data_IF_416085301887
#
_entry.id   IF_416085301887
#
_cell.length_a   1.000
_cell.length_b   1.000
_cell.length_c   1.000
_cell.angle_alpha   90.00
_cell.angle_beta   90.00
_cell.angle_gamma   90.00
#
_symmetry.space_group_name_H-M   'P 1'
#
loop_
_entity.id
_entity.type
_entity.pdbx_description
1 polymer ?
#
# COMPACT_ATOMS: atom_id res chain seq x y z
N UNK A 1 25.68 11.54 -32.48
CA UNK A 1 25.76 11.25 -31.09
C UNK A 1 24.29 11.50 -29.69
N UNK A 2 24.01 13.40 -30.01
CA UNK A 2 23.03 13.27 -29.65
C UNK A 2 21.98 13.07 -29.16
N UNK A 3 21.18 12.00 -30.14
CA UNK A 3 19.78 11.52 -30.47
C UNK A 3 19.72 10.24 -29.33
N UNK A 4 20.61 9.93 -28.89
CA UNK A 4 21.03 8.82 -28.17
C UNK A 4 21.08 8.97 -26.85
N UNK A 5 21.64 10.13 -26.74
CA UNK A 5 21.55 10.38 -25.28
C UNK A 5 20.24 10.89 -25.01
N UNK A 6 19.42 11.97 -25.75
CA UNK A 6 18.07 12.23 -25.24
C UNK A 6 16.97 10.61 -25.56
N UNK A 7 17.14 9.96 -25.77
CA UNK A 7 16.97 8.41 -25.85
C UNK A 7 16.81 8.10 -25.42
N UNK A 8 18.75 7.76 -23.99
CA UNK A 8 18.36 7.11 -22.81
C UNK A 8 18.00 7.90 -21.66
N UNK A 9 18.22 9.23 -21.66
CA UNK A 9 17.06 10.08 -20.95
C UNK A 9 15.82 10.11 -20.73
N UNK A 10 15.03 10.14 -21.80
CA UNK A 10 14.00 9.55 -21.72
C UNK A 10 12.93 8.35 -20.85
N UNK A 11 14.17 7.05 -21.40
CA UNK A 11 14.12 6.11 -21.06
C UNK A 11 14.29 5.60 -19.46
N UNK A 12 15.52 6.72 -19.37
CA UNK A 12 15.42 6.52 -17.38
C UNK A 12 14.55 7.44 -16.65
N UNK A 13 14.20 8.17 -17.26
CA UNK A 13 12.74 9.24 -16.86
C UNK A 13 11.41 8.34 -16.60
N UNK A 14 11.04 7.45 -17.88
CA UNK A 14 10.16 6.34 -17.72
C UNK A 14 10.43 5.17 -16.55
N UNK A 15 11.64 4.53 -16.30
CA UNK A 15 11.98 4.37 -15.51
C UNK A 15 11.77 4.10 -14.02
N UNK A 16 12.15 5.45 -13.72
CA UNK A 16 12.08 6.08 -12.77
C UNK A 16 10.68 6.45 -12.60
N UNK A 17 9.90 7.14 -13.38
CA UNK A 17 8.79 7.12 -13.07
C UNK A 17 7.80 6.06 -12.88
N UNK A 18 8.21 4.59 -13.40
CA UNK A 18 7.38 3.40 -13.58
C UNK A 18 7.60 2.95 -11.93
N UNK A 19 9.04 3.42 -11.15
CA UNK A 19 8.66 3.51 -9.64
C UNK A 19 7.36 3.66 -8.63
N UNK A 20 6.61 3.21 -9.51
CA UNK A 20 4.92 3.31 -8.82
C UNK A 20 4.83 3.47 -7.38
N UNK A 21 4.24 4.75 -7.18
CA UNK A 21 3.51 5.15 -6.03
C UNK A 21 2.86 4.06 -4.83
N UNK A 22 3.97 4.03 -3.79
CA UNK A 22 3.70 2.95 -2.94
C UNK A 22 1.50 2.86 -2.46
N UNK A 23 1.12 1.71 -2.56
CA UNK A 23 -0.40 1.72 -2.25
C UNK A 23 -0.49 0.56 -1.61
N UNK A 24 -1.35 0.68 -0.87
CA UNK A 24 -2.37 0.02 0.14
C UNK A 24 -3.94 -0.37 0.15
N UNK A 25 -4.42 -1.30 0.22
CA UNK A 25 -5.38 -1.94 0.35
C UNK A 25 -5.95 -2.59 1.80
N UNK A 26 -6.99 -2.18 2.37
CA UNK A 26 -7.67 -2.85 3.28
C UNK A 26 -8.87 -3.57 3.13
N UNK A 27 -8.81 -4.56 3.46
CA UNK A 27 -10.45 -5.45 3.33
C UNK A 27 -10.50 -5.60 4.72
N UNK A 28 -11.75 -5.26 5.38
CA UNK A 28 -12.28 -5.90 6.62
C UNK A 28 -13.91 -6.07 6.44
N UNK A 29 -14.65 -6.75 7.20
CA UNK A 29 -15.98 -7.05 7.02
C UNK A 29 -16.52 -5.90 7.87
N UNK A 30 -17.78 -5.11 7.31
CA UNK A 30 -18.37 -4.09 7.74
C UNK A 30 -19.03 -4.35 9.11
N UNK A 31 -18.80 -5.52 9.47
CA UNK A 31 -19.37 -6.02 10.78
C UNK A 31 -18.56 -6.81 11.43
N UNK A 32 -18.36 -6.26 12.61
CA UNK A 32 -17.16 -7.30 13.36
C UNK A 32 -18.26 -8.20 14.85
N UNK A 33 -18.10 -9.54 14.85
CA UNK A 33 -18.54 -10.04 15.88
C UNK A 33 -17.62 -10.19 17.10
N UNK A 34 -17.93 -10.13 18.02
CA UNK A 34 -17.02 -9.55 19.74
C UNK A 34 -16.84 -11.05 19.84
N UNK A 35 -16.67 -12.18 19.81
CA UNK A 35 -16.30 -13.55 20.18
C UNK A 35 -15.97 -14.35 18.90
N UNK A 36 -15.58 -13.86 17.74
CA UNK A 36 -15.10 -15.08 16.38
C UNK A 36 -14.34 -14.05 15.82
N UNK A 37 -13.06 -14.66 15.70
CA UNK A 37 -11.85 -14.40 14.86
C UNK A 37 -12.54 -14.24 13.07
N UNK A 38 -12.68 -13.07 13.32
CA UNK A 38 -12.61 -12.28 11.74
C UNK A 38 -11.27 -12.36 11.46
N UNK A 39 -11.34 -11.79 10.08
CA UNK A 39 -10.17 -12.24 9.01
C UNK A 39 -10.62 -10.71 8.32
N UNK A 40 -9.28 -9.86 8.34
CA UNK A 40 -8.66 -8.88 7.47
C UNK A 40 -7.43 -9.13 6.48
N UNK A 41 -7.71 -8.97 5.41
CA UNK A 41 -6.78 -8.99 4.28
C UNK A 41 -6.21 -7.22 3.80
N UNK A 42 -4.96 -7.54 4.10
CA UNK A 42 -4.14 -6.19 3.53
C UNK A 42 -3.13 -6.48 2.03
N UNK A 43 -3.49 -5.61 1.57
CA UNK A 43 -2.48 -5.70 0.30
C UNK A 43 -1.43 -4.52 0.07
N UNK A 44 -0.48 -4.45 0.25
CA UNK A 44 0.94 -3.24 -0.21
C UNK A 44 1.02 -3.60 -1.95
N UNK A 45 1.10 -2.36 -2.16
CA UNK A 45 2.00 -2.90 -3.65
C UNK A 45 3.12 -1.39 -3.99
N UNK A 46 3.84 -1.95 -4.55
CA UNK A 46 4.86 -0.22 -5.23
C UNK A 46 6.16 -0.51 -3.95
N UNK A 47 6.01 -1.20 -2.86
CA UNK A 47 6.52 -1.05 -1.82
C UNK A 47 8.23 -1.45 -2.28
N UNK A 48 8.82 -0.20 -2.44
CA UNK A 48 10.80 -1.00 -2.09
C UNK A 48 10.65 -1.41 -1.30
N UNK A 49 10.82 -1.48 0.18
CA UNK A 49 11.20 -2.19 1.01
C UNK A 49 10.44 -3.11 2.16
N UNK A 50 11.11 -3.63 3.24
CA UNK A 50 10.15 -4.39 3.71
C UNK A 50 9.51 -3.17 5.01
N UNK A 51 8.33 -3.25 5.13
CA UNK A 51 7.40 -2.73 5.91
C UNK A 51 7.19 -3.53 7.48
N UNK A 52 6.96 -3.01 8.35
CA UNK A 52 6.40 -3.67 9.96
C UNK A 52 4.91 -3.31 10.41
N UNK A 53 3.95 -3.71 10.20
CA UNK A 53 2.46 -2.86 10.05
C UNK A 53 1.91 -3.15 11.71
N UNK A 54 0.85 -2.71 12.23
CA UNK A 54 -0.10 -2.43 13.13
C UNK A 54 -1.61 -2.44 12.75
N UNK A 55 -2.22 -3.29 13.40
CA UNK A 55 -3.37 -3.20 13.09
C UNK A 55 -4.54 -3.40 14.27
N UNK A 56 -4.91 -1.97 14.44
CA UNK A 56 -5.63 -2.13 15.98
C UNK A 56 -7.26 -2.12 15.84
N UNK A 57 -7.69 -2.34 16.21
CA UNK A 57 -9.64 -2.11 16.52
C UNK A 57 -10.32 -1.13 17.59
N UNK A 58 -10.10 -0.28 17.49
CA UNK A 58 -10.59 0.86 18.22
C UNK A 58 -11.72 1.12 18.76
N UNK A 59 -12.31 0.98 20.18
CA UNK A 59 -13.83 1.40 20.70
C UNK A 59 -13.82 2.69 20.98
N UNK A 60 -14.86 3.26 20.22
CA UNK A 60 -15.07 4.98 20.44
C UNK A 60 -15.87 5.17 21.75
N UNK A 61 -15.66 4.33 22.91
CA UNK A 61 -16.12 3.98 24.01
C UNK A 61 -17.68 4.91 24.31
N UNK A 62 -18.63 4.67 23.95
CA UNK A 62 -19.86 5.24 24.14
C UNK A 62 -20.43 4.13 25.76
N UNK A 63 -20.06 5.28 26.96
CA UNK A 63 -20.41 5.23 27.82
C UNK A 63 -21.66 3.78 27.87
N UNK A 64 -21.98 2.30 28.29
CA UNK A 64 -22.89 2.20 28.74
C UNK A 64 -23.71 2.32 29.82
#
# INVERSE_FOLDING_TARGET
MEPIIFLNTFLLHFAVSVASEPQYILWVSSVIQSHSAEKACLHLSNLNESVSLSVVLESDGYNT
#
